data_IF_570501276782
#
_entry.id   IF_570501276782
#
_cell.length_a   1.000
_cell.length_b   1.000
_cell.length_c   1.000
_cell.angle_alpha   90.00
_cell.angle_beta   90.00
_cell.angle_gamma   90.00
#
_symmetry.space_group_name_H-M   'P 1'
#
loop_
_entity.id
_entity.type
_entity.pdbx_description
1 polymer ?
#
# COMPACT_ATOMS: atom_id res chain seq x y z
N UNK A 1 5.42 -12.73 11.74
CA UNK A 1 6.42 -12.50 12.96
C UNK A 1 7.33 -12.61 12.99
N UNK A 2 7.73 -14.13 13.07
CA UNK A 2 9.11 -14.38 13.14
C UNK A 2 10.66 -13.65 12.44
N UNK A 3 10.20 -13.55 11.42
CA UNK A 3 11.15 -13.12 10.48
C UNK A 3 11.53 -11.46 10.87
N UNK A 4 10.38 -10.82 11.27
CA UNK A 4 10.07 -9.38 11.36
C UNK A 4 11.08 -9.05 12.94
N UNK A 5 10.87 -9.84 13.91
CA UNK A 5 11.25 -10.38 15.10
C UNK A 5 13.03 -10.94 14.96
N UNK A 6 13.14 -11.32 14.21
CA UNK A 6 14.69 -11.72 14.24
C UNK A 6 15.58 -10.74 13.25
N UNK A 7 14.80 -10.28 12.61
CA UNK A 7 15.66 -9.44 11.41
C UNK A 7 15.13 -7.86 11.71
N UNK A 8 15.04 -7.40 12.92
CA UNK A 8 14.25 -6.07 13.12
C UNK A 8 14.78 -4.58 12.42
N UNK A 9 15.57 -4.62 11.48
CA UNK A 9 16.33 -3.81 10.02
C UNK A 9 16.00 -4.37 9.19
N UNK A 10 15.38 -5.20 8.61
CA UNK A 10 15.49 -5.39 7.87
C UNK A 10 13.36 -5.04 7.48
N UNK A 11 13.68 -4.09 6.21
CA UNK A 11 12.24 -3.43 5.93
C UNK A 11 11.55 -4.79 4.75
N UNK A 12 10.34 -4.52 4.77
CA UNK A 12 9.86 -5.63 4.16
C UNK A 12 8.50 -4.80 3.20
N UNK A 13 8.22 -4.93 2.09
CA UNK A 13 7.18 -4.57 1.47
C UNK A 13 6.36 -5.78 0.77
N UNK A 14 5.43 -6.26 1.58
CA UNK A 14 3.98 -7.32 0.58
C UNK A 14 3.59 -6.86 -0.14
N UNK A 15 3.81 -7.25 -0.66
CA UNK A 15 2.74 -7.17 -2.27
C UNK A 15 1.11 -7.74 -2.31
N UNK A 16 0.30 -6.56 -2.98
CA UNK A 16 -0.88 -6.66 -2.85
C UNK A 16 -1.62 -6.39 -1.64
N UNK A 17 -1.45 -5.63 -0.57
CA UNK A 17 -2.12 -5.52 0.39
C UNK A 17 -1.62 -6.84 1.46
N UNK A 18 -1.20 -7.52 1.24
CA UNK A 18 -1.02 -8.35 1.62
C UNK A 18 -2.11 -9.94 1.15
N UNK A 19 -3.14 -9.11 0.30
CA UNK A 19 -3.97 -10.37 0.01
C UNK A 19 -3.72 -11.61 -0.48
N UNK A 20 -4.67 -12.89 0.02
CA UNK A 20 -5.91 -12.53 0.60
C UNK A 20 -5.71 -12.25 2.66
N UNK A 21 -5.09 -12.35 2.79
CA UNK A 21 -4.66 -12.46 4.08
C UNK A 21 -4.55 -10.77 4.74
N UNK A 22 -5.24 -9.96 3.90
CA UNK A 22 -5.29 -8.39 3.84
C UNK A 22 -5.37 -7.85 5.70
N UNK A 23 -5.88 -8.15 6.15
CA UNK A 23 -6.39 -7.80 8.36
C UNK A 23 -4.98 -8.24 8.63
N UNK A 24 -4.65 -9.62 8.72
CA UNK A 24 -3.10 -10.44 9.19
C UNK A 24 -2.61 -9.06 9.04
N UNK A 25 -2.19 -8.79 7.68
CA UNK A 25 -1.19 -7.95 7.20
C UNK A 25 -1.16 -6.80 7.65
N UNK A 26 -2.38 -5.85 8.01
CA UNK A 26 -2.85 -4.79 8.78
C UNK A 26 -2.02 -4.76 9.99
N UNK A 27 -2.79 -5.95 10.54
CA UNK A 27 -2.24 -5.77 12.35
C UNK A 27 -1.05 -6.46 12.34
N UNK A 28 0.06 -6.70 11.21
CA UNK A 28 1.50 -6.42 11.59
C UNK A 28 1.75 -5.50 10.84
N UNK A 29 1.48 -4.91 10.48
CA UNK A 29 2.29 -3.20 9.97
C UNK A 29 1.96 -1.96 11.29
N UNK A 30 0.64 -2.26 11.88
CA UNK A 30 0.50 -1.52 13.15
C UNK A 30 1.80 -2.58 14.52
N UNK A 31 2.37 -3.57 14.44
CA UNK A 31 2.96 -4.14 15.28
C UNK A 31 4.30 -3.90 14.84
N UNK A 32 5.22 -3.59 13.35
CA UNK A 32 6.06 -3.56 13.32
C UNK A 32 6.43 -2.42 12.23
N UNK A 33 6.70 -1.60 12.51
CA UNK A 33 7.65 -0.11 11.66
C UNK A 33 8.17 -0.44 10.29
N UNK A 34 8.99 -1.50 10.30
CA UNK A 34 9.60 -1.75 9.43
C UNK A 34 8.69 -2.50 8.19
N UNK A 35 7.94 -2.89 8.56
CA UNK A 35 6.78 -3.81 7.39
C UNK A 35 6.05 -2.81 6.53
N UNK A 36 5.56 -2.38 5.31
CA UNK A 36 4.87 -1.71 4.55
C UNK A 36 3.78 -2.86 3.84
N UNK A 37 3.13 -2.45 3.00
CA UNK A 37 2.34 -2.92 2.00
C UNK A 37 2.45 -2.22 0.62
N UNK A 38 2.12 -2.71 -0.17
CA UNK A 38 1.65 -1.90 -1.61
C UNK A 38 0.47 -2.30 -2.34
N UNK A 39 0.44 -1.40 -3.01
CA UNK A 39 -1.08 -1.19 -3.65
C UNK A 39 -0.98 -2.39 -4.75
N UNK A 40 -0.23 -3.10 -5.55
CA UNK A 40 -0.04 -3.64 -6.54
C UNK A 40 -1.58 -4.86 -6.53
N UNK A 41 -2.34 -4.41 -7.67
CA UNK A 41 -3.41 -5.13 -8.11
C UNK A 41 -4.84 -4.87 -7.20
N UNK A 42 -4.48 -4.95 -6.09
CA UNK A 42 -5.21 -4.24 -5.01
C UNK A 42 -6.88 -3.25 -5.30
N UNK A 43 -7.66 -3.78 -4.63
CA UNK A 43 -8.87 -2.77 -5.50
C UNK A 43 -9.39 -3.08 -6.66
N UNK A 44 -8.45 -2.91 -7.40
CA UNK A 44 -8.99 -3.51 -8.64
C UNK A 44 -9.94 -4.29 -9.16
N UNK A 45 -10.80 -4.40 -9.99
CA UNK A 45 -12.18 -4.40 -10.36
C UNK A 45 -11.81 -6.73 -10.10
N UNK A 46 -10.21 -6.22 -10.67
CA UNK A 46 -9.84 -7.64 -10.87
C UNK A 46 -9.22 -8.51 -9.89
N UNK A 47 -8.94 -8.00 -8.76
CA UNK A 47 -8.49 -8.88 -7.64
C UNK A 47 -9.53 -8.76 -6.53
N UNK A 48 -10.73 -7.44 -6.49
CA UNK A 48 -11.97 -7.90 -5.65
C UNK A 48 -12.81 -8.61 -6.27
N UNK A 49 -12.89 -9.19 -7.64
CA UNK A 49 -13.48 -10.43 -7.93
C UNK A 49 -13.06 -11.92 -7.65
N UNK A 50 -11.67 -12.46 -6.81
CA UNK A 50 -11.31 -13.07 -6.27
C UNK A 50 -10.90 -13.32 -4.95
N UNK A 51 -10.59 -11.74 -4.47
CA UNK A 51 -9.79 -11.73 -3.16
C UNK A 51 -10.76 -10.23 -2.81
N UNK A 52 -11.60 -10.01 -2.40
CA UNK A 52 -12.27 -8.80 -2.40
C UNK A 52 -11.71 -7.71 -0.90
N UNK A 53 -11.31 -6.99 -1.07
CA UNK A 53 -11.26 -6.01 0.76
C UNK A 53 -11.54 -6.51 1.48
N UNK A 54 -11.57 -6.88 2.95
CA UNK A 54 -12.44 -6.58 3.57
C UNK A 54 -12.93 -5.82 3.57
N UNK A 55 -14.54 -5.67 3.95
CA UNK A 55 -15.34 -4.35 3.86
C UNK A 55 -15.02 -3.48 5.24
N UNK A 56 -14.53 -4.45 6.74
CA UNK A 56 -14.51 -3.80 7.86
C UNK A 56 -12.85 -3.08 8.29
N UNK A 57 -12.11 -3.61 6.83
CA UNK A 57 -10.93 -3.01 6.94
C UNK A 57 -11.06 -1.21 6.46
N UNK A 58 -11.55 -1.08 5.78
CA UNK A 58 -11.73 0.00 5.04
C UNK A 58 -11.38 1.20 6.02
N UNK A 59 -11.83 1.55 7.12
CA UNK A 59 -11.92 2.55 8.20
C UNK A 59 -10.15 2.44 8.54
N UNK A 60 -9.44 1.32 8.18
CA UNK A 60 -8.39 1.11 9.31
C UNK A 60 -7.07 2.13 7.82
N UNK A 61 -7.50 2.09 6.89
CA UNK A 61 -6.58 2.64 5.53
C UNK A 61 -6.21 4.26 5.81
N UNK A 62 -7.27 5.26 5.92
CA UNK A 62 -6.69 6.41 6.28
C UNK A 62 -5.49 6.60 7.37
N UNK A 63 -5.93 5.81 8.87
CA UNK A 63 -3.98 6.00 9.44
C UNK A 63 -3.22 5.12 8.97
N UNK A 64 -3.36 4.41 8.12
CA UNK A 64 -2.29 3.14 7.49
C UNK A 64 -1.40 4.33 6.03
N UNK A 65 -1.71 5.49 5.74
CA UNK A 65 -1.48 5.96 4.49
C UNK A 65 0.46 6.03 4.90
N UNK A 66 1.21 6.22 5.71
CA UNK A 66 2.74 6.01 5.62
C UNK A 66 3.16 4.76 5.81
N UNK A 67 2.07 3.12 5.46
CA UNK A 67 2.46 2.42 5.73
C UNK A 67 2.66 1.62 4.01
N UNK A 68 1.79 2.18 3.37
CA UNK A 68 1.39 1.84 2.34
C UNK A 68 2.16 2.21 0.35
N UNK A 69 2.58 2.13 0.05
CA UNK A 69 3.25 2.15 -1.39
C UNK A 69 2.43 1.75 -2.53
N UNK A 70 2.30 2.59 -3.28
CA UNK A 70 1.92 2.74 -4.73
C UNK A 70 2.84 1.62 -5.28
N UNK A 71 1.98 0.59 -6.36
CA UNK A 71 2.65 -0.57 -7.02
C UNK A 71 1.92 -0.72 -7.68
N UNK A 72 2.17 -1.13 -8.84
CA UNK A 72 1.43 -1.46 -10.33
C UNK A 72 1.34 -3.00 -10.84
N UNK A 73 2.83 -3.57 -10.59
CA UNK A 73 3.03 -4.88 -11.52
C UNK A 73 3.36 -4.21 -13.14
N UNK A 74 2.90 -3.06 -13.28
CA UNK A 74 3.23 -2.79 -15.04
C UNK A 74 4.62 -3.64 -15.17
N UNK A 75 4.77 -4.56 -16.60
CA UNK A 75 3.56 -4.58 -17.70
C UNK A 75 2.29 -5.72 -17.45
N UNK A 76 3.03 -6.30 -16.47
CA UNK A 76 2.25 -7.95 -16.01
C UNK A 76 0.25 -7.08 -15.55
N UNK A 77 -0.12 -6.59 -16.15
CA UNK A 77 -1.83 -6.26 -15.50
C UNK A 77 -2.67 -6.77 -16.52
N UNK A 78 -3.99 -6.98 -15.99
CA UNK A 78 -4.64 -7.56 -17.00
C UNK A 78 -5.65 -5.91 -16.94
N UNK A 79 -5.36 -4.69 -16.20
CA UNK A 79 -6.17 -3.86 -16.57
C UNK A 79 -5.11 -2.40 -17.40
N UNK A 80 -5.35 -1.60 -17.68
CA UNK A 80 -5.21 0.07 -17.79
C UNK A 80 -4.38 0.17 -17.04
N UNK A 81 -3.08 0.83 -16.93
CA UNK A 81 -2.30 1.70 -15.94
C UNK A 81 -2.78 2.57 -15.00
N UNK A 82 -3.74 3.10 -15.46
CA UNK A 82 -4.66 4.59 -15.01
C UNK A 82 -5.57 4.10 -13.75
N UNK A 83 -6.09 2.90 -14.28
CA UNK A 83 -6.98 1.70 -13.13
C UNK A 83 -6.52 1.62 -11.55
N UNK A 84 -5.26 1.62 -11.76
CA UNK A 84 -4.09 1.20 -10.62
C UNK A 84 -4.17 2.14 -9.93
N UNK A 85 -4.21 3.70 -10.07
CA UNK A 85 -4.31 4.75 -9.56
C UNK A 85 -5.79 5.12 -9.35
N UNK A 86 -6.59 5.29 -10.03
CA UNK A 86 -8.09 5.81 -10.32
C UNK A 86 -8.53 5.09 -8.91
N UNK A 87 -8.59 3.61 -8.46
CA UNK A 87 -9.21 3.27 -7.46
C UNK A 87 -8.76 3.30 -6.03
N UNK A 88 -7.33 4.26 -5.78
CA UNK A 88 -6.77 4.22 -4.79
C UNK A 88 -7.64 5.69 -4.46
N UNK A 89 -7.94 6.29 -5.15
CA UNK A 89 -8.81 7.97 -5.27
C UNK A 89 -9.91 7.39 -4.39
N UNK A 90 -10.67 6.41 -4.94
CA UNK A 90 -12.05 5.78 -4.67
C UNK A 90 -12.17 5.16 -3.17
N UNK A 91 -11.08 4.94 -2.90
CA UNK A 91 -10.85 4.64 -1.31
C UNK A 91 -11.42 5.76 -0.32
N UNK A 92 -12.51 4.92 0.55
CA UNK A 92 -13.41 5.90 1.49
C UNK A 92 -12.85 6.67 2.59
N UNK A 93 -12.43 7.94 3.13
CA UNK A 93 -11.89 8.88 3.89
C UNK A 93 -10.60 8.68 3.68
N UNK A 94 -9.94 8.53 2.29
CA UNK A 94 -8.52 8.88 1.89
C UNK A 94 -8.58 10.42 1.80
N UNK A 95 -7.41 11.12 1.79
CA UNK A 95 -7.09 12.83 1.02
C UNK A 95 -5.74 12.52 0.38
N UNK A 96 -5.90 14.00 -0.40
CA UNK A 96 -5.08 14.12 -0.72
C UNK A 96 -2.57 13.98 0.03
N UNK A 97 -3.37 14.01 1.21
CA UNK A 97 -2.40 14.10 1.63
C UNK A 97 -1.62 12.38 1.86
N UNK A 98 -2.72 11.59 1.97
CA UNK A 98 -2.95 10.25 2.13
C UNK A 98 -2.37 9.83 0.75
N UNK A 99 -3.13 10.34 -0.70
CA UNK A 99 -2.76 9.87 -1.71
C UNK A 99 -1.15 10.13 -2.34
N UNK A 100 -0.73 11.21 -1.64
CA UNK A 100 0.79 11.66 -1.61
C UNK A 100 1.92 11.14 -1.09
N UNK A 101 1.08 10.41 -0.13
CA UNK A 101 2.01 9.63 0.46
C UNK A 101 2.65 8.52 -0.04
N UNK A 102 1.34 7.98 -0.59
CA UNK A 102 0.92 6.51 -1.42
C UNK A 102 1.92 6.50 -2.49
N UNK A 103 1.48 7.61 -3.55
CA UNK A 103 1.95 7.46 -4.39
C UNK A 103 3.57 8.01 -4.69
N UNK A 104 3.90 8.54 -3.62
CA UNK A 104 5.33 9.29 -3.69
C UNK A 104 5.87 9.54 -2.60
N UNK A 105 5.81 9.45 -1.38
CA UNK A 105 6.29 10.26 -0.02
C UNK A 105 6.90 8.85 0.58
N UNK A 106 6.37 8.13 0.92
CA UNK A 106 6.50 7.06 1.74
C UNK A 106 8.06 6.02 0.47
N UNK A 107 7.51 6.07 -0.54
CA UNK A 107 9.10 5.59 -1.57
C UNK A 107 10.09 6.28 -1.41
N UNK A 108 9.95 7.71 -1.68
CA UNK A 108 11.28 8.13 -1.39
C UNK A 108 11.87 8.12 -0.21
N UNK A 109 11.47 8.26 1.06
CA UNK A 109 11.16 7.97 2.76
C UNK A 109 11.92 6.50 2.66
N UNK A 110 11.48 5.43 1.80
CA UNK A 110 11.81 4.09 2.45
C UNK A 110 13.08 3.81 1.36
N UNK A 111 13.29 4.37 0.67
CA UNK A 111 14.25 4.14 -0.12
C UNK A 111 15.67 5.11 -0.08
N UNK A 112 15.59 5.73 0.72
CA UNK A 112 16.40 6.67 0.88
C UNK A 112 16.90 7.90 -0.39
N UNK A 113 15.73 8.20 -1.21
CA UNK A 113 16.11 8.97 -2.33
C UNK A 113 15.72 10.87 -1.94
N UNK A 114 16.54 11.43 -2.75
CA UNK A 114 16.44 12.75 -2.59
C UNK A 114 14.92 12.68 -2.69
N UNK A 115 14.57 14.23 -1.86
CA UNK A 115 13.12 14.61 -2.30
C UNK A 115 12.83 15.55 -3.32
N UNK A 116 11.88 15.06 -4.51
CA UNK A 116 12.00 16.25 -5.25
C UNK A 116 11.02 17.72 -4.49
N UNK A 117 11.59 18.96 -3.88
CA UNK A 117 10.93 20.11 -3.96
C UNK A 117 9.84 19.63 -5.16
N UNK A 118 8.69 19.55 -4.90
CA UNK A 118 7.69 20.51 -6.38
C UNK A 118 8.26 21.68 -6.60
N UNK A 119 7.81 21.99 -7.13
CA UNK A 119 8.00 23.54 -7.87
C UNK A 119 6.45 24.06 -7.13
N UNK A 120 6.60 25.30 -6.44
CA UNK A 120 5.55 25.92 -5.95
C UNK A 120 4.71 26.82 -6.75
#
# INVERSE_FOLDING_TARGET
RRVLTEHPRLRLVIAHMGGPEYGEFLDLCEDFEQLHLDTTMAFTGFMEEKMPFPADDYARLPDMGDRILFGSDFPNIPYGYPHAMSVLTEIPGVDDDWLRNVFYANGVRLFGLPSAEPPR
#
